data_IF_870856021270
#
_entry.id   IF_870856021270
#
_cell.length_a   1.000
_cell.length_b   1.000
_cell.length_c   1.000
_cell.angle_alpha   90.00
_cell.angle_beta   90.00
_cell.angle_gamma   90.00
#
_symmetry.space_group_name_H-M   'P 1'
#
loop_
_entity.id
_entity.type
_entity.pdbx_description
1 polymer ?
#
# COMPACT_ATOMS: atom_id res chain seq x y z
N UNK A 1 -6.11 -8.34 -72.59
CA UNK A 1 -5.79 -8.39 -72.04
C UNK A 1 -6.27 -7.31 -70.63
N UNK A 2 -6.07 -8.53 -69.46
CA UNK A 2 -6.72 -7.58 -68.32
C UNK A 2 -5.60 -6.55 -67.23
N UNK A 3 -6.06 -5.33 -67.19
CA UNK A 3 -4.79 -5.02 -66.91
C UNK A 3 -4.61 -5.56 -64.97
N UNK A 4 -3.62 -5.75 -64.69
CA UNK A 4 -3.08 -6.70 -63.14
C UNK A 4 -3.17 -4.66 -62.05
N UNK A 5 -4.08 -4.45 -61.45
CA UNK A 5 -4.55 -3.71 -60.63
C UNK A 5 -3.30 -3.87 -59.46
N UNK A 6 -2.23 -2.77 -59.79
CA UNK A 6 -0.88 -2.85 -58.84
C UNK A 6 -1.62 -2.57 -57.43
N UNK A 7 -1.56 -3.37 -56.60
CA UNK A 7 -1.69 -3.76 -55.03
C UNK A 7 -0.69 -2.83 -54.97
N UNK A 8 -1.40 -1.45 -54.58
CA UNK A 8 -0.65 -0.39 -53.94
C UNK A 8 -0.47 -0.51 -51.93
N UNK A 9 0.84 -0.98 -51.38
CA UNK A 9 1.06 -0.62 -50.40
C UNK A 9 -0.11 -0.56 -49.10
N UNK A 10 -1.69 -1.02 -49.38
CA UNK A 10 -2.91 -0.47 -48.09
C UNK A 10 -2.24 -1.62 -47.11
N UNK A 11 -1.91 -2.79 -47.21
CA UNK A 11 -1.20 -3.43 -45.88
C UNK A 11 0.11 -2.92 -44.92
N UNK A 12 0.64 -2.09 -45.55
CA UNK A 12 1.75 -1.15 -44.69
C UNK A 12 1.11 -0.09 -44.54
N UNK A 13 0.28 0.56 -44.71
CA UNK A 13 -0.42 1.57 -44.35
C UNK A 13 -1.33 1.23 -42.85
N UNK A 14 -2.11 0.35 -43.20
CA UNK A 14 -3.10 -0.40 -42.26
C UNK A 14 -2.03 -1.00 -41.16
N UNK A 15 -0.94 -1.84 -41.31
CA UNK A 15 -0.11 -1.98 -40.02
C UNK A 15 0.59 -0.75 -39.29
N UNK A 16 1.18 0.26 -40.15
CA UNK A 16 1.36 1.30 -39.46
C UNK A 16 0.62 2.20 -38.78
N UNK A 17 -0.57 2.00 -38.84
CA UNK A 17 -1.80 2.62 -38.21
C UNK A 17 -1.88 1.74 -36.70
N UNK A 18 -2.50 0.58 -36.99
CA UNK A 18 -2.72 -0.42 -35.79
C UNK A 18 -1.19 -1.08 -34.89
N UNK A 19 -0.41 -0.97 -35.33
CA UNK A 19 0.89 -1.03 -34.66
C UNK A 19 1.07 -0.31 -33.33
N UNK A 20 1.38 0.92 -33.37
CA UNK A 20 1.08 1.95 -32.28
C UNK A 20 -0.20 1.72 -30.99
N UNK A 21 -1.44 1.59 -31.71
CA UNK A 21 -1.98 0.88 -30.52
C UNK A 21 -2.36 0.00 -29.63
N UNK A 22 -1.63 -1.05 -30.76
CA UNK A 22 -1.63 -2.52 -30.41
C UNK A 22 -0.35 -2.52 -29.58
N UNK A 23 0.95 -1.96 -29.36
CA UNK A 23 1.79 -1.63 -28.83
C UNK A 23 1.14 -1.35 -27.15
N UNK A 24 0.59 -0.18 -27.39
CA UNK A 24 0.16 0.71 -26.05
C UNK A 24 -0.77 -0.38 -24.65
N UNK A 25 -1.40 -1.26 -26.19
CA UNK A 25 -2.55 -1.91 -25.09
C UNK A 25 -1.99 -3.56 -24.80
N UNK A 26 -0.61 -3.92 -25.22
CA UNK A 26 0.16 -4.62 -24.80
C UNK A 26 0.86 -4.75 -23.72
N UNK A 27 1.60 -3.30 -23.54
CA UNK A 27 2.19 -2.47 -22.55
C UNK A 27 1.79 -2.50 -21.31
N UNK A 28 0.17 -1.63 -21.38
CA UNK A 28 -0.76 -1.32 -20.81
C UNK A 28 -0.91 -2.65 -19.91
N UNK A 29 -1.58 -3.63 -20.38
CA UNK A 29 -1.47 -5.02 -20.12
C UNK A 29 -0.63 -5.19 -19.38
N UNK A 30 0.63 -5.62 -19.46
CA UNK A 30 1.58 -6.01 -19.00
C UNK A 30 1.87 -5.46 -17.38
N UNK A 31 1.67 -3.48 -17.35
CA UNK A 31 1.79 -3.11 -16.48
C UNK A 31 0.58 -3.04 -15.49
N UNK A 32 -0.72 -3.48 -15.97
CA UNK A 32 -1.91 -3.59 -15.36
C UNK A 32 -1.50 -5.31 -14.52
N UNK A 33 -0.55 -5.94 -15.16
CA UNK A 33 -0.44 -7.53 -14.27
C UNK A 33 0.61 -7.14 -13.31
N UNK A 34 1.29 -6.22 -13.31
CA UNK A 34 2.28 -6.50 -12.60
C UNK A 34 1.64 -5.24 -11.28
N UNK A 35 0.98 -4.55 -11.42
CA UNK A 35 0.28 -3.59 -10.31
C UNK A 35 -0.62 -4.61 -9.47
N UNK A 36 -0.98 -5.42 -10.54
CA UNK A 36 -2.24 -6.49 -9.42
C UNK A 36 -1.30 -8.10 -8.86
N UNK A 37 -0.33 -7.79 -9.35
CA UNK A 37 1.17 -9.01 -8.54
C UNK A 37 1.04 -8.29 -7.30
N UNK A 38 1.67 -6.91 -7.36
CA UNK A 38 2.15 -5.97 -5.97
C UNK A 38 1.33 -5.67 -5.30
N UNK A 39 -0.10 -5.81 -5.62
CA UNK A 39 -1.10 -5.67 -4.86
C UNK A 39 -1.66 -7.14 -4.33
N UNK A 40 -1.89 -7.85 -4.92
CA UNK A 40 -1.85 -9.36 -4.06
C UNK A 40 -0.17 -9.52 -2.86
N UNK A 41 0.49 -9.37 -3.55
CA UNK A 41 1.99 -9.45 -2.09
C UNK A 41 1.70 -8.53 -1.26
N UNK A 42 0.82 -7.03 -1.20
CA UNK A 42 0.80 -6.10 -0.17
C UNK A 42 -0.36 -6.93 0.36
N UNK A 43 -1.78 -7.31 -0.33
CA UNK A 43 -3.09 -7.73 0.23
C UNK A 43 -2.39 -8.69 1.55
N UNK A 44 -1.19 -10.02 1.13
CA UNK A 44 -0.54 -10.39 2.11
C UNK A 44 -0.22 -10.12 3.12
N UNK A 45 0.71 -8.92 2.81
CA UNK A 45 2.09 -8.46 3.39
C UNK A 45 1.48 -7.31 4.48
N UNK A 46 -0.09 -6.89 4.33
CA UNK A 46 -0.76 -6.03 5.27
C UNK A 46 -1.51 -6.61 6.22
N UNK A 47 -2.12 -8.16 5.44
CA UNK A 47 -2.68 -9.12 6.80
C UNK A 47 -1.60 -9.31 7.77
N UNK A 48 -0.06 -10.15 7.65
CA UNK A 48 0.81 -10.58 7.95
C UNK A 48 1.29 -9.05 8.95
N UNK A 49 1.04 -7.79 8.44
CA UNK A 49 1.36 -6.96 9.20
C UNK A 49 0.38 -6.81 10.81
N UNK A 50 -0.76 -7.01 10.56
CA UNK A 50 -2.05 -6.82 10.69
C UNK A 50 -1.65 -8.44 12.27
N UNK A 51 -1.89 -8.75 11.46
CA UNK A 51 -2.14 -10.42 12.61
C UNK A 51 -0.92 -10.26 13.77
N UNK A 52 0.38 -10.02 13.33
CA UNK A 52 1.55 -9.61 14.20
C UNK A 52 1.68 -8.36 14.63
N UNK A 53 1.18 -7.43 14.55
CA UNK A 53 0.61 -6.24 15.44
C UNK A 53 -0.37 -6.46 16.25
N UNK A 54 -1.51 -7.25 16.06
CA UNK A 54 -2.49 -7.70 16.80
C UNK A 54 -2.20 -8.51 18.01
N UNK A 55 -1.36 -9.05 17.69
CA UNK A 55 -0.48 -10.12 19.20
C UNK A 55 0.33 -9.39 19.78
N UNK A 56 1.16 -8.41 19.31
CA UNK A 56 2.22 -7.52 19.98
C UNK A 56 1.94 -6.19 20.05
N UNK A 57 0.91 -5.79 20.59
CA UNK A 57 0.05 -4.96 21.44
C UNK A 57 0.29 -3.22 20.25
N UNK A 58 0.10 -3.91 18.85
CA UNK A 58 -0.12 -2.72 17.59
C UNK A 58 1.10 -2.11 17.46
N UNK A 59 2.01 -2.42 18.03
CA UNK A 59 3.63 -1.73 17.86
C UNK A 59 3.94 -1.79 16.53
N UNK A 60 4.58 -0.43 16.03
CA UNK A 60 5.20 -0.23 14.41
C UNK A 60 6.20 -1.32 13.97
N UNK A 61 7.06 -1.63 14.85
CA UNK A 61 7.86 -2.36 15.33
C UNK A 61 8.01 -3.78 14.35
N UNK A 62 6.50 -4.21 15.24
CA UNK A 62 6.00 -5.63 14.62
C UNK A 62 5.11 -5.69 13.42
N UNK A 63 4.64 -4.71 13.42
CA UNK A 63 3.66 -4.45 11.86
C UNK A 63 4.49 -4.49 11.05
N UNK A 64 5.61 -3.84 11.18
CA UNK A 64 6.90 -3.48 10.00
C UNK A 64 7.49 -4.95 10.00
N UNK A 65 7.49 -6.12 11.05
CA UNK A 65 8.17 -7.18 10.72
C UNK A 65 7.35 -7.77 10.00
N UNK A 66 6.13 -7.91 10.43
CA UNK A 66 4.88 -8.69 9.51
C UNK A 66 5.29 -8.60 8.05
N UNK A 67 5.10 -6.95 8.06
CA UNK A 67 5.14 -6.25 6.42
C UNK A 67 6.26 -6.83 5.63
N UNK A 68 7.66 -6.44 6.00
CA UNK A 68 8.50 -7.60 5.80
C UNK A 68 8.61 -9.10 5.14
N UNK A 69 8.09 -9.86 6.74
CA UNK A 69 7.71 -11.22 5.99
C UNK A 69 6.85 -11.16 5.01
N UNK A 70 5.91 -10.54 4.50
CA UNK A 70 4.67 -10.91 3.78
C UNK A 70 5.34 -10.01 2.24
N UNK A 71 6.32 -9.12 2.25
CA UNK A 71 6.81 -8.57 1.30
C UNK A 71 8.35 -9.46 0.84
N UNK A 72 8.62 -9.48 1.77
CA UNK A 72 10.08 -10.71 1.08
C UNK A 72 9.85 -11.57 0.06
N UNK A 73 9.01 -12.33 -0.44
CA UNK A 73 9.18 -12.96 -1.97
C UNK A 73 9.02 -12.34 -2.79
N UNK A 74 8.28 -10.56 -2.90
CA UNK A 74 8.35 -9.78 -4.18
C UNK A 74 9.53 -9.51 -4.49
N UNK A 75 10.69 -9.86 -3.88
CA UNK A 75 12.30 -9.59 -4.01
C UNK A 75 12.67 -10.32 -4.31
N UNK A 76 12.15 -11.78 -4.57
CA UNK A 76 12.81 -12.78 -5.23
C UNK A 76 13.97 -12.67 -6.22
N UNK A 77 13.94 -11.93 -7.15
CA UNK A 77 14.51 -11.63 -7.99
C UNK A 77 16.15 -11.12 -7.78
N UNK A 78 16.17 -10.91 -6.41
CA UNK A 78 17.33 -10.41 -5.44
C UNK A 78 18.28 -11.95 -4.61
N UNK A 79 19.18 -11.83 -5.41
CA UNK A 79 20.04 -13.28 -3.97
C UNK A 79 19.57 -13.15 -2.61
N UNK A 80 19.20 -14.43 -2.33
CA UNK A 80 18.89 -14.73 -0.77
C UNK A 80 19.74 -13.97 0.68
N UNK A 81 20.93 -13.54 0.40
CA UNK A 81 21.86 -12.76 1.32
C UNK A 81 21.34 -11.23 0.97
N UNK A 82 20.95 -10.64 0.63
CA UNK A 82 20.55 -8.84 -0.17
C UNK A 82 19.05 -9.51 -0.02
N UNK A 83 18.86 -10.45 -0.25
CA UNK A 83 16.73 -9.81 -0.28
C UNK A 83 16.14 -9.33 0.62
N UNK A 84 16.65 -9.47 2.05
CA UNK A 84 15.97 -8.83 3.05
C UNK A 84 16.42 -7.57 3.31
N UNK A 85 17.60 -7.39 2.95
CA UNK A 85 18.27 -5.92 3.03
C UNK A 85 17.21 -4.85 1.83
N UNK A 86 17.19 -5.75 0.64
CA UNK A 86 16.53 -4.98 0.12
C UNK A 86 14.81 -4.31 0.13
N UNK A 87 14.49 -5.58 0.68
CA UNK A 87 13.00 -5.60 1.26
C UNK A 87 12.68 -4.63 2.37
N UNK A 88 13.93 -4.32 3.55
CA UNK A 88 13.56 -3.56 4.12
C UNK A 88 14.20 -2.18 3.96
N UNK A 89 15.00 -1.92 3.16
CA UNK A 89 15.09 -0.48 2.01
C UNK A 89 13.95 -0.33 1.39
N UNK A 90 13.06 -1.11 1.02
CA UNK A 90 11.69 -0.81 0.22
C UNK A 90 10.55 -0.50 1.01
N UNK A 91 10.64 -1.08 2.20
CA UNK A 91 9.51 -0.88 3.11
C UNK A 91 9.50 0.72 4.08
N UNK A 92 11.01 0.82 4.12
CA UNK A 92 11.66 2.17 5.04
C UNK A 92 11.33 3.42 4.61
N UNK A 93 11.42 3.07 2.92
CA UNK A 93 11.55 4.43 2.21
C UNK A 93 10.15 4.09 1.49
N UNK A 94 9.56 3.57 1.04
CA UNK A 94 8.19 3.74 -0.06
C UNK A 94 6.81 2.91 0.52
N UNK A 95 7.10 2.73 1.92
CA UNK A 95 5.60 2.31 2.62
C UNK A 95 5.37 3.44 3.69
N UNK A 96 4.21 4.04 3.87
CA UNK A 96 3.56 4.25 4.71
C UNK A 96 2.16 3.28 5.30
N UNK A 97 2.75 3.13 6.50
CA UNK A 97 1.77 2.55 7.32
C UNK A 97 0.52 3.27 8.05
N UNK A 98 -0.63 3.13 8.25
CA UNK A 98 -1.94 4.12 9.03
C UNK A 98 -2.47 3.40 9.65
N UNK A 99 -2.61 3.52 11.17
CA UNK A 99 -3.54 2.68 11.95
C UNK A 99 -4.80 3.29 11.48
N UNK A 100 -5.54 2.95 11.22
CA UNK A 100 -7.17 3.34 10.77
C UNK A 100 -8.05 2.86 12.46
N UNK A 101 -7.62 1.74 12.94
CA UNK A 101 -7.68 1.55 14.57
C UNK A 101 -7.30 0.57 15.09
N UNK A 102 -7.11 0.97 16.53
CA UNK A 102 -7.71 2.32 17.00
C UNK A 102 -7.61 3.27 16.82
N UNK A 103 -8.32 4.31 16.84
CA UNK A 103 -7.88 5.89 16.79
C UNK A 103 -7.28 6.11 17.90
N UNK A 104 -6.65 7.38 17.64
CA UNK A 104 -6.10 8.38 18.76
C UNK A 104 -7.55 8.41 20.11
N UNK A 105 -8.30 9.14 19.40
CA UNK A 105 -9.86 9.18 20.47
C UNK A 105 -10.23 7.72 21.20
N UNK A 106 -9.97 7.24 20.31
CA UNK A 106 -10.74 5.39 20.84
C UNK A 106 -9.19 4.83 22.28
N UNK A 107 -8.02 5.58 22.18
CA UNK A 107 -7.01 5.43 23.41
C UNK A 107 -7.29 6.52 24.17
N UNK A 108 -7.75 7.43 24.41
CA UNK A 108 -8.51 8.45 24.96
C UNK A 108 -9.18 7.96 25.90
N UNK A 109 -10.84 7.38 25.55
CA UNK A 109 -11.68 6.72 26.07
C UNK A 109 -11.74 5.34 26.54
N UNK A 110 -10.90 4.76 26.31
CA UNK A 110 -10.78 3.31 26.79
C UNK A 110 -9.41 2.77 27.50
N UNK A 111 -7.95 3.47 27.54
CA UNK A 111 -6.70 3.94 27.97
C UNK A 111 -6.93 3.17 29.21
N UNK A 112 -5.95 2.09 29.79
CA UNK A 112 -5.33 1.50 31.70
C UNK A 112 -4.55 1.31 31.44
N UNK A 113 -4.06 1.37 32.51
CA UNK A 113 -2.58 0.91 32.94
C UNK A 113 -2.36 -0.19 32.74
N UNK A 114 -1.00 -0.96 32.32
CA UNK A 114 -1.08 -2.22 31.92
C UNK A 114 0.85 -2.24 32.77
N UNK A 115 0.88 -2.66 33.22
CA UNK A 115 2.48 -3.10 34.17
C UNK A 115 3.04 -4.15 33.17
N UNK A 116 4.20 -3.73 32.98
CA UNK A 116 5.21 -4.78 32.45
C UNK A 116 5.08 -5.75 30.78
N UNK A 117 3.57 -4.46 30.52
CA UNK A 117 3.15 -4.65 28.88
C UNK A 117 4.20 -5.11 27.91
N UNK A 118 5.68 -4.63 27.58
CA UNK A 118 6.32 -5.14 26.91
C UNK A 118 7.48 -5.75 26.97
N UNK A 119 7.42 -6.25 28.38
CA UNK A 119 8.65 -7.22 28.84
C UNK A 119 9.51 -6.23 29.42
N UNK A 120 10.02 -5.03 29.72
CA UNK A 120 10.85 -3.98 29.75
C UNK A 120 10.04 -3.56 31.57
N UNK A 121 9.28 -3.52 32.02
CA UNK A 121 9.03 -3.43 33.80
C UNK A 121 8.46 -2.11 33.67
N UNK A 122 8.31 -1.57 32.54
CA UNK A 122 7.53 -0.08 32.70
C UNK A 122 5.87 -0.26 32.45
N UNK A 123 5.04 0.67 33.22
CA UNK A 123 3.43 0.61 32.33
C UNK A 123 3.21 1.31 31.73
N UNK A 124 2.22 0.68 30.98
CA UNK A 124 1.88 1.64 29.77
C UNK A 124 0.04 1.74 29.88
N UNK A 125 -0.19 2.83 28.98
CA UNK A 125 -1.22 2.76 28.49
C UNK A 125 -1.62 1.93 27.67
N UNK A 126 -3.39 0.60 27.95
CA UNK A 126 -3.47 0.42 26.94
C UNK A 126 -4.62 0.15 26.98
N UNK A 127 -5.19 -0.47 25.41
CA UNK A 127 -6.75 -0.89 25.50
C UNK A 127 -6.61 -2.25 25.68
N UNK A 128 -7.40 -2.42 27.45
CA UNK A 128 -7.83 -3.80 27.64
C UNK A 128 -8.59 -4.79 26.10
N UNK A 129 -7.90 -6.13 26.69
CA UNK A 129 -8.09 -7.17 25.56
C UNK A 129 -8.99 -8.54 26.16
N UNK A 130 -9.39 -8.17 27.70
CA UNK A 130 -10.22 -8.96 28.58
C UNK A 130 -11.48 -8.55 28.37
N UNK A 131 -12.62 -9.17 28.89
CA UNK A 131 -13.54 -8.92 29.24
C UNK A 131 -14.69 -8.27 28.23
N UNK A 132 -14.31 -7.77 27.15
CA UNK A 132 -14.93 -7.05 26.10
C UNK A 132 -16.41 -7.25 26.29
N UNK A 133 -16.97 -8.28 26.31
CA UNK A 133 -18.39 -8.42 26.82
C UNK A 133 -19.64 -8.19 27.76
N UNK A 134 -18.21 -7.76 28.59
CA UNK A 134 -19.38 -7.77 30.02
C UNK A 134 -18.87 -5.59 30.18
N UNK A 135 -18.06 -5.31 29.10
CA UNK A 135 -18.20 -3.82 28.86
C UNK A 135 -19.69 -3.28 28.54
N UNK A 136 -20.12 -2.62 29.31
CA UNK A 136 -21.29 -1.71 28.76
C UNK A 136 -20.56 -0.56 27.98
N UNK A 137 -21.08 -0.44 27.01
CA UNK A 137 -20.69 1.62 26.23
C UNK A 137 -21.16 2.90 27.46
N UNK A 138 -20.59 3.39 28.20
CA UNK A 138 -20.89 4.38 28.96
C UNK A 138 -20.64 5.43 27.86
N UNK A 139 -21.76 6.04 27.76
CA UNK A 139 -21.69 7.12 26.87
C UNK A 139 -20.92 7.86 25.33
N UNK A 140 -20.25 6.82 25.16
CA UNK A 140 -18.94 7.05 23.72
C UNK A 140 -19.62 6.65 23.13
N UNK A 141 -19.72 7.24 21.32
CA UNK A 141 -19.92 7.15 20.41
C UNK A 141 -19.41 6.43 19.90
N UNK A 142 -18.08 5.05 20.12
CA UNK A 142 -17.58 4.73 20.00
C UNK A 142 -17.40 3.03 20.91
N UNK A 143 -17.79 1.89 20.33
CA UNK A 143 -17.24 0.69 21.23
C UNK A 143 -16.06 0.38 21.64
N UNK A 144 -16.17 -0.26 22.62
CA UNK A 144 -14.50 -0.52 22.81
C UNK A 144 -14.12 -1.92 22.21
N UNK A 145 -15.46 -2.49 21.46
CA UNK A 145 -14.98 -3.76 20.86
C UNK A 145 -14.96 -3.52 19.48
N UNK A 146 -14.66 -2.24 18.96
CA UNK A 146 -14.12 -1.47 17.60
C UNK A 146 -12.70 -0.96 17.98
N UNK A 147 -12.73 -0.59 19.54
CA UNK A 147 -11.36 -0.48 19.63
C UNK A 147 -10.22 -1.58 19.90
N UNK A 148 -10.97 -2.96 20.15
CA UNK A 148 -10.02 -3.99 20.25
C UNK A 148 -9.71 -4.74 18.28
N UNK A 149 -10.15 -3.38 17.43
CA UNK A 149 -9.93 -3.69 15.93
C UNK A 149 -8.78 -3.34 15.80
N UNK A 150 -7.67 -3.82 15.13
CA UNK A 150 -6.85 -3.69 14.23
C UNK A 150 -7.07 -3.13 13.01
N UNK A 151 -7.67 -2.46 12.51
CA UNK A 151 -7.57 -2.12 11.78
C UNK A 151 -6.12 -1.07 10.89
N UNK A 152 -5.63 -1.69 9.79
CA UNK A 152 -4.27 -1.22 9.43
C UNK A 152 -4.61 -0.67 7.83
N UNK A 153 -3.90 0.59 6.85
CA UNK A 153 -4.04 0.68 6.11
C UNK A 153 -2.55 0.97 5.53
N UNK A 154 -1.58 -0.18 4.76
CA UNK A 154 -0.79 0.30 3.73
C UNK A 154 -0.47 0.95 2.59
N UNK A 155 0.39 1.60 2.43
CA UNK A 155 0.53 2.20 0.88
C UNK A 155 1.38 2.07 0.46
N UNK A 156 1.91 1.42 -0.57
CA UNK A 156 3.33 1.28 -0.90
C UNK A 156 3.20 1.72 -2.41
N UNK A 157 4.22 2.85 -2.88
CA UNK A 157 4.89 3.31 -4.11
C UNK A 157 5.91 2.36 -4.28
N UNK A 158 4.98 1.56 -5.47
CA UNK A 158 5.87 0.54 -6.42
C UNK A 158 6.37 1.42 -7.81
N UNK A 159 7.87 0.92 -8.12
CA UNK A 159 8.23 1.72 -9.06
C UNK A 159 7.37 1.02 -10.71
N UNK A 160 7.33 1.84 -11.51
CA UNK A 160 6.79 1.54 -13.13
C UNK A 160 7.85 0.84 -13.76
N UNK A 161 7.80 -0.31 -14.11
CA UNK A 161 8.77 -1.00 -14.93
C UNK A 161 8.59 -1.13 -16.76
N UNK A 162 7.57 -0.81 -16.91
CA UNK A 162 6.98 0.00 -18.08
C UNK A 162 7.26 1.62 -18.65
N UNK A 163 8.52 1.91 -19.41
CA UNK A 163 8.93 3.41 -19.34
C UNK A 163 8.07 4.02 -20.29
N UNK A 164 7.76 2.85 -21.29
CA UNK A 164 7.05 3.48 -22.97
C UNK A 164 5.84 4.13 -22.83
N UNK A 165 4.84 3.54 -21.87
CA UNK A 165 4.03 3.99 -21.37
C UNK A 165 3.60 5.48 -20.79
N UNK A 166 4.82 5.72 -19.84
CA UNK A 166 4.84 7.18 -19.44
C UNK A 166 5.03 8.12 -20.87
N UNK A 167 5.86 7.83 -21.61
CA UNK A 167 6.23 8.74 -22.37
C UNK A 167 5.46 9.30 -23.54
N UNK A 168 4.69 8.00 -24.12
CA UNK A 168 4.18 7.89 -25.01
C UNK A 168 2.56 9.05 -24.76
N UNK A 169 2.42 8.42 -23.73
CA UNK A 169 0.82 9.23 -23.16
C UNK A 169 1.62 10.82 -23.03
N UNK A 170 2.43 11.17 -22.34
CA UNK A 170 2.54 12.57 -22.11
C UNK A 170 2.74 12.88 -23.39
N UNK A 171 3.44 12.42 -24.56
CA UNK A 171 3.66 12.85 -25.54
C UNK A 171 2.35 13.00 -26.76
N UNK A 172 1.47 12.27 -26.69
CA UNK A 172 0.07 11.82 -27.19
C UNK A 172 -0.65 13.12 -26.69
N UNK A 173 -0.38 13.40 -25.12
CA UNK A 173 -1.12 14.23 -24.48
C UNK A 173 -0.71 15.80 -25.20
N UNK A 174 0.18 15.95 -25.58
CA UNK A 174 1.01 17.18 -26.12
C UNK A 174 0.27 17.42 -27.81
N UNK A 175 -0.36 16.96 -27.78
CA UNK A 175 -1.07 16.39 -29.49
C UNK A 175 -2.57 16.76 -29.41
N UNK A 176 -3.28 16.77 -28.09
CA UNK A 176 -4.43 16.39 -27.44
C UNK A 176 -4.87 17.86 -27.04
N UNK A 177 -6.13 18.74 -27.29
CA UNK A 177 -6.42 19.72 -26.61
C UNK A 177 -7.09 19.45 -25.84
N UNK A 178 -7.44 18.19 -25.11
CA UNK A 178 -8.08 17.47 -24.51
C UNK A 178 -8.07 16.93 -23.17
N UNK A 179 -6.49 17.11 -23.26
CA UNK A 179 -5.81 16.43 -22.09
C UNK A 179 -6.10 14.96 -21.30
N UNK A 180 -6.74 14.29 -22.17
CA UNK A 180 -7.58 12.90 -21.52
C UNK A 180 -6.62 11.53 -21.76
N UNK A 181 -5.17 11.88 -21.18
CA UNK A 181 -4.37 10.84 -21.46
C UNK A 181 -3.84 10.89 -20.02
N UNK A 182 -3.97 10.46 -18.75
CA UNK A 182 -3.49 10.67 -17.73
C UNK A 182 -1.92 9.86 -17.52
N UNK A 183 -0.86 9.92 -16.70
CA UNK A 183 0.18 8.81 -16.97
C UNK A 183 -0.32 8.20 -15.77
N UNK A 184 0.23 6.84 -15.20
CA UNK A 184 -0.43 5.97 -14.08
C UNK A 184 0.37 6.94 -12.39
N UNK A 185 1.56 7.82 -12.93
CA UNK A 185 2.00 8.72 -11.81
C UNK A 185 0.91 9.81 -11.54
N UNK A 186 0.12 10.43 -12.68
CA UNK A 186 -0.58 11.42 -12.52
C UNK A 186 -2.01 11.22 -11.99
N UNK A 187 -2.40 9.97 -12.60
CA UNK A 187 -3.55 9.37 -12.04
C UNK A 187 -3.44 8.58 -10.11
N UNK A 188 -2.45 8.57 -10.04
CA UNK A 188 -1.66 7.86 -8.76
C UNK A 188 -2.03 9.22 -7.65
N UNK A 189 -1.17 10.96 -8.09
CA UNK A 189 -0.99 11.69 -6.99
C UNK A 189 -2.54 12.37 -7.07
N UNK A 190 -3.60 12.38 -8.04
CA UNK A 190 -4.73 12.20 -7.81
C UNK A 190 -5.77 12.02 -7.09
N UNK A 191 -5.46 10.71 -6.78
CA UNK A 191 -6.22 9.59 -6.20
C UNK A 191 -5.47 9.77 -4.85
N UNK A 192 -4.31 9.28 -4.52
CA UNK A 192 -3.43 9.44 -3.29
C UNK A 192 -3.28 11.03 -2.42
N UNK A 193 -4.11 11.25 -1.36
CA UNK A 193 -3.63 12.41 -0.48
C UNK A 193 -2.55 12.44 0.27
N UNK A 194 -1.48 11.34 0.55
CA UNK A 194 -0.60 11.40 0.70
C UNK A 194 0.56 10.78 -0.14
N UNK A 195 0.27 10.61 -1.65
CA UNK A 195 1.27 10.32 -2.42
C UNK A 195 2.57 10.97 -2.36
N UNK A 196 2.60 12.14 -2.15
CA UNK A 196 4.22 12.52 -1.82
C UNK A 196 5.06 11.86 -0.70
N UNK A 197 4.16 12.01 0.92
CA UNK A 197 4.71 10.94 2.23
C UNK A 197 5.16 9.83 1.66
N UNK A 198 4.15 9.33 0.66
CA UNK A 198 4.81 7.33 0.13
C UNK A 198 5.56 7.39 -0.74
N UNK A 199 6.01 8.27 -1.75
CA UNK A 199 6.52 8.08 -2.99
C UNK A 199 8.03 8.55 -2.52
N UNK A 200 8.07 9.74 -2.31
CA UNK A 200 9.62 10.56 -1.22
C UNK A 200 10.41 11.03 -2.64
N UNK A 201 9.33 11.80 -3.75
CA UNK A 201 9.92 12.00 -5.10
C UNK A 201 10.35 11.01 -6.18
N UNK A 202 10.46 9.91 -5.62
CA UNK A 202 10.37 8.87 -6.77
C UNK A 202 8.99 8.44 -7.52
N UNK A 203 9.04 8.81 -8.81
CA UNK A 203 8.43 7.87 -9.77
C UNK A 203 7.79 6.60 -10.11
N UNK A 204 6.69 6.74 -9.44
CA UNK A 204 5.80 5.71 -8.77
C UNK A 204 4.07 5.55 -9.00
N UNK A 205 3.75 4.26 -8.82
CA UNK A 205 2.38 4.43 -8.40
C UNK A 205 2.09 3.66 -6.67
N UNK A 206 1.05 4.50 -6.47
CA UNK A 206 0.97 3.66 -5.00
C UNK A 206 -0.43 2.92 -5.46
N UNK A 207 0.18 1.98 -4.74
CA UNK A 207 -1.20 0.94 -4.10
C UNK A 207 -1.45 0.53 -3.03
N UNK A 208 -2.65 0.61 -2.59
CA UNK A 208 -2.97 0.65 -1.51
C UNK A 208 -3.92 -0.64 -0.93
N UNK A 209 -3.43 -0.50 0.26
CA UNK A 209 -3.95 -2.63 0.73
C UNK A 209 -4.51 -2.05 2.82
N UNK A 210 -5.36 -2.78 2.99
CA UNK A 210 -6.04 -2.44 4.46
C UNK A 210 -5.74 -3.74 4.71
N UNK A 211 -6.26 -4.10 5.74
CA UNK A 211 -6.52 -5.09 6.71
C UNK A 211 -6.80 -5.15 7.96
N UNK A 212 -7.88 -5.99 8.49
CA UNK A 212 -8.46 -5.35 10.11
C UNK A 212 -8.28 -7.31 10.73
N UNK A 213 -7.40 -7.34 11.89
CA UNK A 213 -7.46 -7.92 12.50
C UNK A 213 -7.76 -7.63 14.09
N UNK A 214 -8.61 -8.88 14.65
CA UNK A 214 -9.45 -8.40 16.44
C UNK A 214 -7.93 -8.66 17.03
N UNK A 215 -7.49 -7.50 17.70
CA UNK A 215 -6.18 -7.68 18.92
C UNK A 215 -6.10 -9.30 19.90
N UNK A 216 -5.34 -9.57 20.06
CA UNK A 216 -5.10 -10.54 20.56
C UNK A 216 -4.19 -10.17 21.96
N UNK A 217 -3.51 -9.32 21.97
CA UNK A 217 -2.66 -8.52 23.30
C UNK A 217 -3.57 -7.36 23.42
N UNK A 218 -3.66 -6.53 24.59
CA UNK A 218 -4.02 -5.39 24.32
C UNK A 218 -3.29 -4.09 23.98
N UNK A 219 -3.83 -3.65 22.96
CA UNK A 219 -3.45 -2.39 21.67
C UNK A 219 -2.41 -1.08 22.91
N UNK A 220 -1.34 -1.11 22.78
CA UNK A 220 -0.97 0.30 23.13
C UNK A 220 -0.41 1.47 22.06
N UNK A 221 -0.69 2.54 22.53
CA UNK A 221 -0.33 3.95 21.78
C UNK A 221 1.44 3.86 21.57
N UNK A 222 1.33 3.62 20.66
CA UNK A 222 2.94 4.11 19.90
C UNK A 222 3.83 5.39 19.91
N UNK A 223 3.91 6.31 21.25
CA UNK A 223 4.12 7.51 20.73
C UNK A 223 5.42 7.59 20.02
N UNK A 224 6.70 6.77 19.80
CA UNK A 224 7.64 7.17 18.96
C UNK A 224 7.64 7.00 17.68
N UNK A 225 6.56 5.97 17.48
CA UNK A 225 6.80 5.88 15.63
C UNK A 225 5.29 6.46 15.03
N UNK A 226 4.46 6.78 16.35
CA UNK A 226 2.82 7.42 15.64
C UNK A 226 3.14 9.01 15.03
N UNK A 227 2.90 9.66 13.72
CA UNK A 227 3.03 10.83 13.36
C UNK A 227 4.31 11.25 12.67
N UNK A 228 5.77 10.24 12.88
CA UNK A 228 6.71 10.09 11.91
C UNK A 228 6.79 8.89 11.52
N UNK A 229 6.42 7.50 11.56
CA UNK A 229 6.68 6.41 10.72
C UNK A 229 5.60 5.74 10.46
N UNK A 230 4.74 6.16 10.98
CA UNK A 230 3.01 5.71 11.31
C UNK A 230 2.23 6.87 11.25
N UNK A 231 1.15 6.93 10.40
CA UNK A 231 -0.27 7.36 10.45
C UNK A 231 -1.14 7.06 11.32
N UNK A 232 -1.31 7.99 12.30
CA UNK A 232 -2.26 7.68 14.12
C UNK A 232 -3.25 8.68 13.48
N UNK A 233 -4.56 8.59 13.31
CA UNK A 233 -5.78 9.21 13.10
C UNK A 233 -6.45 9.92 13.95
#
# INVERSE_FOLDING_TARGET
>A
MKPRSTEHGQAMVEFLIIIPVLIILIFGAVQAALIYSTKNGLNYATFQAARIGSMNSAQYSDMRRGLLRGMYPMFSQFPENERMERTALEVDNFVLITRVSPSTAMFADYEEDHEDLLGDGETRLAIRNSNLMYHRNDDSDLSLQDANLLKIRVQYCMRLIVPMVEHLLSSASAFNHRQTVASFREVSRETTSEYEAVCRGRRGFVVTSEATVRMQSPASYDEDYCGNRMLCP
#
